data_IF_382201986627
#
_entry.id   IF_382201986627
#
_cell.length_a   1.000
_cell.length_b   1.000
_cell.length_c   1.000
_cell.angle_alpha   90.00
_cell.angle_beta   90.00
_cell.angle_gamma   90.00
#
_symmetry.space_group_name_H-M   'P 1'
#
loop_
_entity.id
_entity.type
_entity.pdbx_description
1 polymer ?
#
# COMPACT_ATOMS: atom_id res chain seq x y z
N UNK A 1 66.23 28.69 -27.88
CA UNK A 1 66.59 27.42 -27.06
C UNK A 1 65.53 27.67 -25.76
N UNK A 2 64.93 28.50 -26.00
CA UNK A 2 63.85 28.85 -24.79
C UNK A 2 62.58 28.47 -24.70
N UNK A 3 62.03 28.49 -25.69
CA UNK A 3 60.30 28.16 -26.20
C UNK A 3 60.47 26.04 -25.42
N UNK A 4 61.49 25.52 -25.94
CA UNK A 4 61.29 24.14 -25.88
C UNK A 4 61.58 23.78 -24.77
N UNK A 5 61.85 24.67 -23.74
CA UNK A 5 61.98 24.50 -22.53
C UNK A 5 60.42 25.33 -21.63
N UNK A 6 59.76 25.77 -21.83
CA UNK A 6 58.93 26.03 -21.41
C UNK A 6 57.62 24.95 -22.25
N UNK A 7 58.14 24.72 -23.12
CA UNK A 7 56.71 23.47 -23.25
C UNK A 7 56.62 22.62 -22.54
N UNK A 8 58.16 22.03 -22.22
CA UNK A 8 58.45 20.81 -21.12
C UNK A 8 57.93 20.89 -19.68
N UNK A 9 58.05 22.17 -19.29
CA UNK A 9 57.48 22.55 -17.92
C UNK A 9 55.94 22.67 -17.81
N UNK A 10 54.98 23.25 -19.08
CA UNK A 10 53.98 23.28 -18.92
C UNK A 10 52.91 21.62 -19.58
N UNK A 11 53.94 20.64 -19.91
CA UNK A 11 53.18 19.60 -19.97
C UNK A 11 53.48 18.81 -18.84
N UNK A 12 54.71 18.84 -17.90
CA UNK A 12 54.96 18.45 -16.20
C UNK A 12 53.99 18.92 -15.40
N UNK A 13 53.49 20.75 -15.56
CA UNK A 13 52.41 20.37 -14.72
C UNK A 13 51.52 20.31 -15.21
N UNK A 14 50.53 19.84 -16.37
CA UNK A 14 49.54 19.51 -16.55
C UNK A 14 49.39 18.18 -16.17
N UNK A 15 50.48 17.27 -16.51
CA UNK A 15 50.78 16.10 -16.04
C UNK A 15 50.33 16.09 -14.44
N UNK A 16 50.93 16.88 -13.63
CA UNK A 16 50.67 16.37 -12.51
C UNK A 16 49.37 16.99 -11.90
N UNK A 17 48.86 17.85 -12.57
CA UNK A 17 47.30 18.24 -11.91
C UNK A 17 46.19 17.25 -12.53
N UNK A 18 46.49 16.42 -13.49
CA UNK A 18 45.82 15.18 -13.91
C UNK A 18 45.61 13.94 -12.65
N UNK A 19 46.83 13.78 -12.42
CA UNK A 19 47.29 12.55 -11.39
C UNK A 19 46.36 12.91 -9.99
N UNK A 20 46.61 14.21 -9.31
CA UNK A 20 46.44 15.12 -7.89
C UNK A 20 44.87 15.06 -8.25
N UNK A 21 44.42 15.55 -8.73
CA UNK A 21 43.07 15.35 -9.46
C UNK A 21 42.27 14.11 -9.04
N UNK A 22 42.79 13.12 -9.83
CA UNK A 22 42.63 11.75 -9.61
C UNK A 22 42.43 10.78 -8.17
N UNK A 23 43.13 11.52 -7.35
CA UNK A 23 42.97 10.32 -6.10
C UNK A 23 42.05 11.15 -5.44
N UNK A 24 41.75 13.02 -5.65
CA UNK A 24 41.20 13.03 -4.92
C UNK A 24 39.75 13.15 -5.03
N UNK A 25 39.35 12.87 -6.00
CA UNK A 25 38.18 12.45 -6.85
C UNK A 25 37.53 11.18 -7.02
N UNK A 26 38.75 10.85 -6.70
CA UNK A 26 38.29 9.54 -6.10
C UNK A 26 37.97 8.96 -4.93
N UNK A 27 38.19 9.60 -3.87
CA UNK A 27 38.03 9.89 -2.49
C UNK A 27 36.64 10.25 -2.53
N UNK A 28 36.46 11.22 -2.80
CA UNK A 28 35.50 12.62 -2.86
C UNK A 28 33.79 11.39 -3.71
N UNK A 29 34.49 11.02 -4.64
CA UNK A 29 33.26 9.95 -5.13
C UNK A 29 33.16 9.27 -4.18
N UNK A 30 33.86 8.34 -3.70
CA UNK A 30 33.56 7.78 -2.28
C UNK A 30 32.82 7.76 -1.53
N UNK A 31 32.99 9.02 -0.40
CA UNK A 31 32.42 9.35 0.84
C UNK A 31 31.27 10.37 0.28
N UNK A 32 30.99 10.52 -1.22
CA UNK A 32 29.29 10.86 -1.98
C UNK A 32 28.92 10.00 -1.99
N UNK A 33 29.51 8.68 -2.55
CA UNK A 33 28.71 7.38 -3.58
C UNK A 33 28.27 6.64 -1.96
N UNK A 34 28.77 6.41 -0.69
CA UNK A 34 28.33 6.10 0.72
C UNK A 34 27.09 6.60 0.83
N UNK A 35 27.12 7.76 1.09
CA UNK A 35 26.12 9.11 1.61
C UNK A 35 25.18 8.79 0.28
N UNK A 36 25.11 8.38 -0.93
CA UNK A 36 24.06 8.27 -1.96
C UNK A 36 23.44 7.03 -1.46
N UNK A 37 24.60 6.02 -1.45
CA UNK A 37 24.05 4.53 -1.25
C UNK A 37 23.38 4.21 -0.16
N UNK A 38 23.52 5.23 1.25
CA UNK A 38 22.63 5.14 2.34
C UNK A 38 21.31 6.14 1.83
N UNK A 39 21.48 7.43 1.55
CA UNK A 39 20.46 7.75 1.07
C UNK A 39 19.44 6.82 0.05
N UNK A 40 19.75 6.37 -0.93
CA UNK A 40 19.03 5.31 -1.51
C UNK A 40 18.17 4.78 -0.95
N UNK A 41 19.15 3.79 -0.16
CA UNK A 41 18.69 2.16 0.87
C UNK A 41 17.44 3.04 1.77
N UNK A 42 17.78 4.41 2.25
CA UNK A 42 16.34 5.15 2.95
C UNK A 42 15.47 5.13 2.05
N UNK A 43 15.43 6.16 1.25
CA UNK A 43 14.37 6.20 -0.09
C UNK A 43 13.57 5.00 -0.48
N UNK A 44 14.66 3.98 -0.82
CA UNK A 44 14.12 2.70 -0.57
C UNK A 44 13.38 1.69 0.39
N UNK A 45 13.41 2.40 1.33
CA UNK A 45 12.98 1.70 2.60
C UNK A 45 11.86 2.18 3.26
N UNK A 46 11.48 3.46 2.83
CA UNK A 46 10.59 4.95 2.85
C UNK A 46 9.29 4.04 1.80
N UNK A 47 9.72 4.15 0.68
CA UNK A 47 8.91 3.40 -0.44
C UNK A 47 8.07 2.02 -0.79
N UNK A 48 9.04 1.19 -0.11
CA UNK A 48 8.95 -0.01 -0.17
C UNK A 48 7.95 -0.24 1.51
N UNK A 49 8.17 0.61 2.33
CA UNK A 49 6.90 0.54 3.60
C UNK A 49 5.96 1.32 3.29
N UNK A 50 5.65 2.54 2.20
CA UNK A 50 4.78 2.92 1.84
C UNK A 50 3.93 2.03 1.13
N UNK A 51 4.65 1.34 0.08
CA UNK A 51 3.77 0.02 -0.59
C UNK A 51 3.45 -0.96 0.13
N UNK A 52 3.92 -1.18 1.56
CA UNK A 52 3.41 -2.43 2.43
C UNK A 52 2.09 -1.79 2.87
N UNK A 53 2.49 -0.64 3.55
CA UNK A 53 1.00 -0.22 3.96
C UNK A 53 -0.46 -0.01 2.51
N UNK A 54 0.29 0.70 1.77
CA UNK A 54 -0.78 0.45 0.61
C UNK A 54 -1.64 -0.83 0.13
N UNK A 55 -0.56 -1.79 0.23
CA UNK A 55 -0.89 -3.21 -0.11
C UNK A 55 -2.30 -3.87 0.81
N UNK A 56 -2.01 -3.46 2.43
CA UNK A 56 -2.79 -3.38 3.41
C UNK A 56 -4.00 -2.83 3.41
N UNK A 57 -4.27 -1.49 2.88
CA UNK A 57 -5.45 -1.00 2.64
C UNK A 57 -5.95 -1.67 1.41
N UNK A 58 -5.30 -2.11 0.84
CA UNK A 58 -5.79 -2.91 -0.63
C UNK A 58 -6.11 -3.86 -0.73
N UNK A 59 -5.77 -5.00 0.36
CA UNK A 59 -6.25 -6.04 0.65
C UNK A 59 -7.60 -5.62 1.75
N UNK A 60 -7.88 -5.06 2.29
CA UNK A 60 -8.54 -4.22 3.29
C UNK A 60 -9.85 -3.91 2.65
N UNK A 61 -9.94 -2.95 1.68
CA UNK A 61 -10.51 -2.64 0.35
C UNK A 61 -11.30 -3.85 0.17
N UNK A 62 -10.83 -4.55 -0.57
CA UNK A 62 -10.78 -6.01 -1.31
C UNK A 62 -11.91 -6.58 -0.42
N UNK A 63 -11.68 -6.92 1.31
CA UNK A 63 -12.07 -7.71 1.99
C UNK A 63 -13.75 -7.02 1.96
N UNK A 64 -13.79 -6.01 2.16
CA UNK A 64 -15.28 -5.04 2.62
C UNK A 64 -16.21 -4.92 1.23
N UNK A 65 -15.45 -4.71 -0.04
CA UNK A 65 -16.15 -5.22 -0.80
C UNK A 65 -16.96 -6.41 -1.27
N UNK A 66 -16.01 -7.56 -1.33
CA UNK A 66 -16.50 -8.92 -0.81
C UNK A 66 -17.73 -9.03 -0.11
N UNK A 67 -17.83 -8.51 0.86
CA UNK A 67 -18.44 -8.71 2.28
C UNK A 67 -20.16 -8.10 1.42
N UNK A 68 -19.84 -6.79 1.36
CA UNK A 68 -20.96 -5.81 0.71
C UNK A 68 -21.74 -6.74 -0.52
N UNK A 69 -21.17 -7.34 -1.52
CA UNK A 69 -20.93 -8.37 -2.49
C UNK A 69 -21.87 -9.11 -2.15
N UNK A 70 -21.88 -9.87 -1.11
CA UNK A 70 -22.09 -10.89 -0.91
C UNK A 70 -23.43 -10.93 0.40
N UNK A 71 -23.71 -9.76 1.08
CA UNK A 71 -24.68 -9.42 1.61
C UNK A 71 -25.89 -9.00 0.50
N UNK A 72 -25.37 -8.25 -0.52
CA UNK A 72 -26.25 -8.11 -1.35
C UNK A 72 -26.98 -9.12 -2.40
N UNK A 73 -26.13 -10.30 -2.66
CA UNK A 73 -26.47 -11.56 -3.46
C UNK A 73 -27.59 -11.91 -2.24
N UNK A 74 -27.36 -12.14 -1.31
CA UNK A 74 -27.84 -12.95 0.22
C UNK A 74 -29.26 -12.09 -0.20
N UNK A 75 -29.56 -10.95 0.23
CA UNK A 75 -30.95 -9.92 0.21
C UNK A 75 -31.66 -9.77 -1.06
N UNK A 76 -30.81 -9.84 -2.46
CA UNK A 76 -31.62 -9.94 -3.62
C UNK A 76 -32.09 -11.65 -3.75
N UNK A 77 -31.14 -12.67 -3.14
CA UNK A 77 -31.78 -14.22 -3.33
C UNK A 77 -33.54 -13.85 -2.50
N UNK A 78 -33.21 -13.25 -1.53
CA UNK A 78 -34.67 -13.58 -0.72
C UNK A 78 -35.62 -12.80 -1.29
N UNK A 79 -35.58 -11.47 -1.84
CA UNK A 79 -36.32 -10.45 -2.60
C UNK A 79 -36.94 -11.29 -3.84
N UNK A 80 -36.38 -11.78 -4.77
CA UNK A 80 -36.62 -12.38 -5.82
C UNK A 80 -36.83 -13.71 -5.70
N UNK A 81 -36.18 -14.68 -4.82
CA UNK A 81 -36.29 -16.08 -4.45
C UNK A 81 -35.44 -16.93 -5.92
N UNK A 82 -34.00 -15.72 -6.59
CA UNK A 82 -33.29 -16.38 -7.41
C UNK A 82 -32.41 -15.95 -6.96
N UNK A 83 -31.13 -17.33 -6.04
CA UNK A 83 -29.94 -17.15 -5.97
C UNK A 83 -29.18 -18.50 -6.16
N UNK A 84 -27.93 -17.83 -5.82
CA UNK A 84 -26.97 -19.28 -5.85
C UNK A 84 -26.73 -20.31 -5.11
N UNK A 85 -26.99 -21.69 -5.55
CA UNK A 85 -26.55 -22.79 -4.26
C UNK A 85 -25.01 -22.06 -3.94
N UNK A 86 -24.94 -21.08 -2.41
CA UNK A 86 -23.57 -20.88 -1.82
C UNK A 86 -23.42 -19.22 -1.08
N UNK A 87 -24.49 -18.56 -1.69
CA UNK A 87 -25.34 -17.49 -1.57
C UNK A 87 -24.04 -17.04 0.31
N UNK A 88 -24.97 -18.08 1.06
CA UNK A 88 -24.84 -17.52 2.39
C UNK A 88 -23.80 -18.23 3.45
N UNK A 89 -22.99 -19.38 2.24
CA UNK A 89 -21.46 -19.27 2.41
C UNK A 89 -20.49 -18.48 2.29
N UNK A 90 -20.87 -17.60 0.95
CA UNK A 90 -20.16 -17.07 0.93
C UNK A 90 -19.83 -16.04 1.55
N UNK A 91 -20.97 -15.50 1.79
CA UNK A 91 -21.20 -14.52 3.06
C UNK A 91 -20.57 -14.90 4.03
N UNK A 92 -20.69 -16.05 4.87
CA UNK A 92 -19.60 -16.15 5.73
C UNK A 92 -18.16 -15.89 5.64
N UNK A 93 -17.74 -16.28 4.98
CA UNK A 93 -16.39 -16.45 4.04
C UNK A 93 -16.02 -15.02 3.95
N UNK A 94 -17.13 -14.02 3.12
CA UNK A 94 -16.73 -12.78 3.54
C UNK A 94 -16.82 -11.93 4.72
N UNK A 95 -17.60 -12.25 5.39
CA UNK A 95 -17.58 -12.04 6.52
C UNK A 95 -16.20 -12.14 7.70
N UNK A 96 -16.31 -13.47 8.05
CA UNK A 96 -14.94 -13.83 8.12
C UNK A 96 -13.46 -13.46 8.24
N UNK A 97 -13.40 -12.97 6.51
CA UNK A 97 -12.42 -12.31 5.73
C UNK A 97 -12.10 -10.63 6.74
N UNK A 98 -13.78 -10.03 6.82
CA UNK A 98 -13.60 -8.85 7.22
C UNK A 98 -13.45 -8.78 9.09
N UNK A 99 -13.17 -9.84 9.47
CA UNK A 99 -13.28 -10.21 11.00
C UNK A 99 -11.96 -10.24 11.22
N UNK A 100 -10.98 -10.80 10.27
CA UNK A 100 -9.32 -10.70 10.02
C UNK A 100 -8.86 -9.59 9.78
N UNK A 101 -9.01 -9.11 8.71
CA UNK A 101 -8.27 -8.04 8.23
C UNK A 101 -8.55 -6.42 8.65
N UNK A 102 -10.08 -6.04 9.15
CA UNK A 102 -10.32 -4.84 9.83
C UNK A 102 -10.30 -5.06 11.19
N UNK A 103 -10.38 -3.21 11.40
CA UNK A 103 -10.52 -3.01 12.72
C UNK A 103 -11.72 -2.97 13.37
N UNK A 104 -11.36 -3.51 14.87
CA UNK A 104 -12.76 -3.70 15.92
C UNK A 104 -14.00 -3.38 15.30
N UNK A 105 -13.93 -2.06 14.91
CA UNK A 105 -15.32 -1.22 14.77
C UNK A 105 -15.54 -2.06 13.38
N UNK A 106 -15.04 -1.69 12.61
CA UNK A 106 -15.34 -2.55 11.11
C UNK A 106 -15.81 -3.75 11.26
N UNK A 107 -15.25 -4.58 12.01
CA UNK A 107 -15.78 -6.18 12.43
C UNK A 107 -17.10 -6.01 13.09
N UNK A 108 -17.36 -5.05 14.19
CA UNK A 108 -18.46 -4.85 15.02
C UNK A 108 -19.63 -4.88 14.12
N UNK A 109 -19.11 -3.83 13.26
CA UNK A 109 -20.44 -3.08 12.41
C UNK A 109 -20.66 -4.42 10.95
N UNK A 110 -19.85 -5.04 10.99
CA UNK A 110 -19.93 -5.96 9.98
C UNK A 110 -20.66 -7.69 10.23
N UNK A 111 -20.41 -7.59 11.59
CA UNK A 111 -21.33 -8.75 12.18
C UNK A 111 -23.02 -7.63 12.74
N UNK A 112 -23.14 -6.74 13.26
CA UNK A 112 -24.58 -6.15 12.89
C UNK A 112 -25.61 -6.40 11.75
N UNK A 113 -24.52 -6.32 10.89
CA UNK A 113 -24.89 -6.10 9.57
C UNK A 113 -24.97 -7.34 8.74
N UNK A 114 -24.47 -8.30 9.40
CA UNK A 114 -25.10 -10.02 9.46
C UNK A 114 -26.17 -10.62 9.89
N UNK A 115 -25.98 -9.84 11.06
CA UNK A 115 -27.47 -10.69 12.08
C UNK A 115 -28.45 -9.40 11.35
N UNK A 116 -28.79 -8.89 10.33
CA UNK A 116 -29.73 -8.00 10.24
C UNK A 116 -29.93 -8.98 8.70
N UNK A 117 -29.31 -9.25 7.78
CA UNK A 117 -29.42 -10.14 6.96
C UNK A 117 -29.79 -11.75 7.43
N UNK A 118 -29.58 -11.97 8.58
CA UNK A 118 -29.83 -13.33 9.22
C UNK A 118 -31.21 -13.15 9.19
N UNK A 119 -31.57 -11.92 10.23
CA UNK A 119 -32.95 -12.17 10.74
C UNK A 119 -33.87 -11.82 9.65
N UNK A 120 -33.29 -11.49 8.35
CA UNK A 120 -34.43 -10.88 7.37
C UNK A 120 -35.50 -9.78 7.67
N UNK A 121 -34.38 -9.05 8.38
CA UNK A 121 -34.96 -7.11 8.82
C UNK A 121 -35.55 -6.50 7.73
N UNK A 122 -36.33 -5.77 7.89
CA UNK A 122 -37.02 -4.55 6.97
C UNK A 122 -35.97 -3.76 5.88
N UNK A 123 -36.01 -3.55 5.27
CA UNK A 123 -34.98 -3.18 3.81
C UNK A 123 -34.49 -1.76 4.90
N UNK A 124 -35.28 -0.84 5.53
CA UNK A 124 -34.70 0.34 6.37
C UNK A 124 -34.02 0.31 7.30
N UNK A 125 -34.18 -1.69 7.71
CA UNK A 125 -32.91 -1.67 8.97
C UNK A 125 -31.52 -2.06 8.68
N UNK A 126 -31.57 -2.82 7.26
CA UNK A 126 -30.60 -3.72 6.49
C UNK A 126 -30.01 -2.03 6.24
N UNK A 127 -30.57 -1.37 5.46
CA UNK A 127 -29.73 -0.12 4.85
C UNK A 127 -29.13 0.94 5.77
N UNK A 128 -29.76 1.04 7.06
CA UNK A 128 -29.06 1.23 8.11
C UNK A 128 -27.70 0.75 8.97
N UNK A 129 -27.72 -0.59 8.52
CA UNK A 129 -26.89 -1.50 9.53
C UNK A 129 -25.63 -1.27 7.99
N UNK A 130 -25.92 -1.63 6.67
CA UNK A 130 -24.95 -0.88 5.69
C UNK A 130 -24.56 0.42 5.91
N UNK A 131 -25.53 1.46 6.38
CA UNK A 131 -24.51 2.68 6.04
C UNK A 131 -23.50 2.56 7.33
N UNK A 132 -23.60 1.87 8.75
CA UNK A 132 -22.66 2.09 9.70
C UNK A 132 -21.70 1.19 9.20
N UNK A 133 -21.86 0.14 8.49
CA UNK A 133 -20.68 -0.88 7.99
C UNK A 133 -19.89 0.17 7.02
N UNK A 134 -20.28 0.81 6.17
CA UNK A 134 -19.67 2.53 5.36
C UNK A 134 -18.79 3.02 6.03
N UNK A 135 -19.41 3.76 7.08
CA UNK A 135 -19.04 4.43 7.84
C UNK A 135 -18.10 4.49 8.61
N UNK A 136 -17.60 3.21 9.02
CA UNK A 136 -16.59 2.84 9.99
C UNK A 136 -15.40 1.82 8.97
N UNK A 137 -15.95 1.52 7.71
CA UNK A 137 -15.04 1.14 6.49
C UNK A 137 -14.26 2.41 5.87
N UNK A 138 -15.06 3.58 6.16
CA UNK A 138 -14.10 4.72 5.54
C UNK A 138 -13.53 5.33 6.29
N UNK A 139 -13.56 5.31 8.15
CA UNK A 139 -12.65 5.83 8.82
C UNK A 139 -11.73 4.89 8.91
N UNK A 140 -11.47 3.68 8.65
CA UNK A 140 -10.62 2.73 8.88
C UNK A 140 -9.60 2.58 7.41
N UNK A 141 -9.66 2.98 6.72
CA UNK A 141 -8.96 3.35 5.12
C UNK A 141 -8.90 4.49 4.96
N UNK A 142 -8.73 5.76 6.00
CA UNK A 142 -8.43 7.08 5.87
C UNK A 142 -7.56 7.32 7.12
#
# INVERSE_FOLDING_TARGET
>A
MNEWLIALLAALIGAGAALGGSVISARSTREAGERQAAAALEALRLSTAEQRAARVHDQRRQAYVRFLEAVGAVAETRRTGEGRPGDRTDLQRAHDLVLLEGPGEVATAATALLEQVRRDARPDALDRAREAFLEQARTALH
#
